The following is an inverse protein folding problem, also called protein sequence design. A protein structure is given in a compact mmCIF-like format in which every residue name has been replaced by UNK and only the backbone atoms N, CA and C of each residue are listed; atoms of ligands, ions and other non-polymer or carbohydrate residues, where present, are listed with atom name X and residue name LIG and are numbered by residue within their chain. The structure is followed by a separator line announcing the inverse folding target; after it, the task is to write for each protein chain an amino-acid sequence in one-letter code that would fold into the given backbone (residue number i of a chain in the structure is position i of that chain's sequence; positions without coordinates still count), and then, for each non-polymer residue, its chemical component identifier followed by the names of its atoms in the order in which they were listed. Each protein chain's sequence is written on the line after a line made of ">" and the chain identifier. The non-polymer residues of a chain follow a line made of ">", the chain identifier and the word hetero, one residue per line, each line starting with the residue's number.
data_IF_415684946009
#
_entry.id   IF_415684946009
#
_cell.length_a   1.000
_cell.length_b   1.000
_cell.length_c   1.000
_cell.angle_alpha   90.00
_cell.angle_beta   90.00
_cell.angle_gamma   90.00
#
_symmetry.space_group_name_H-M   'P 1'
#
loop_
_entity.id
_entity.type
_entity.pdbx_description
1 polymer ?
#
# COMPACT_ATOMS: atom_id res chain seq x y z
N UNK A 1 -2.80 5.55 -6.01
CA UNK A 1 -2.62 6.27 -4.45
C UNK A 1 -1.20 6.32 -4.38
N UNK A 2 -0.67 7.18 -3.38
CA UNK A 2 0.70 7.52 -3.38
C UNK A 2 0.93 7.53 -1.92
N UNK A 3 1.74 6.33 -1.47
CA UNK A 3 2.01 6.54 0.04
C UNK A 3 2.95 6.86 0.65
N UNK A 4 3.00 8.45 0.80
CA UNK A 4 4.07 9.20 1.30
C UNK A 4 5.60 8.40 2.83
N UNK A 5 4.35 7.73 3.11
CA UNK A 5 5.63 7.00 4.14
C UNK A 5 6.41 6.15 3.09
N UNK A 6 6.11 5.24 2.34
CA UNK A 6 6.83 4.77 1.71
C UNK A 6 7.76 5.12 0.32
N UNK A 7 7.22 6.41 0.05
CA UNK A 7 7.67 6.85 -1.58
C UNK A 7 7.11 6.18 -2.73
N UNK A 8 6.11 4.66 -2.51
CA UNK A 8 6.12 4.11 -3.51
C UNK A 8 4.23 4.36 -3.77
N UNK A 9 4.00 3.90 -5.10
CA UNK A 9 2.69 4.36 -6.08
C UNK A 9 2.30 2.96 -6.13
N UNK A 10 0.71 2.83 -5.65
CA UNK A 10 0.20 1.72 -5.76
C UNK A 10 -0.87 1.87 -6.83
N UNK A 11 -1.04 1.27 -7.73
CA UNK A 11 -1.84 1.48 -8.66
C UNK A 11 -3.31 0.40 -8.31
N UNK A 12 -4.60 0.89 -8.35
CA UNK A 12 -5.35 0.37 -8.65
C UNK A 12 -6.48 0.27 -9.75
N UNK A 13 -6.59 -0.80 -10.21
CA UNK A 13 -7.24 -1.02 -11.92
C UNK A 13 -5.88 -0.60 -12.99
N UNK A 14 -6.23 -0.50 -14.45
CA UNK A 14 -5.08 -0.01 -14.79
C UNK A 14 -5.98 -0.40 -16.17
N UNK A 15 -7.11 0.69 -16.44
CA UNK A 15 -7.93 1.08 -17.23
C UNK A 15 -6.91 1.90 -18.69
N UNK A 16 -7.81 1.89 -19.76
CA UNK A 16 -6.91 2.20 -21.26
C UNK A 16 -6.24 3.73 -20.80
N UNK A 17 -5.53 4.10 -21.36
CA UNK A 17 -4.89 5.78 -21.39
C UNK A 17 -4.37 5.97 -19.67
N UNK A 18 -4.30 4.71 -18.83
CA UNK A 18 -3.57 5.22 -17.36
C UNK A 18 -2.66 5.85 -17.06
N UNK A 19 -1.73 5.13 -18.39
CA UNK A 19 -0.30 6.04 -18.53
C UNK A 19 -0.12 7.60 -18.57
N UNK A 20 -1.51 8.20 -19.77
CA UNK A 20 -1.70 9.20 -20.08
C UNK A 20 -2.64 10.09 -19.00
N UNK A 21 -3.31 9.36 -18.29
CA UNK A 21 -3.56 10.20 -17.07
C UNK A 21 -2.27 10.34 -15.72
N UNK A 22 -1.82 9.07 -15.71
CA UNK A 22 -0.58 9.28 -14.66
C UNK A 22 0.62 10.45 -15.08
N UNK A 23 0.83 10.83 -16.50
CA UNK A 23 1.29 11.80 -16.98
C UNK A 23 1.03 12.51 -16.73
N UNK A 24 -0.55 13.16 -17.35
CA UNK A 24 -1.22 14.31 -16.39
C UNK A 24 -0.74 15.07 -14.86
N UNK A 25 -1.36 13.83 -14.27
CA UNK A 25 -1.40 13.61 -12.98
C UNK A 25 0.57 14.11 -12.21
N UNK A 26 1.14 14.55 -12.80
CA UNK A 26 2.70 14.49 -13.18
C UNK A 26 3.39 13.61 -11.84
N UNK A 27 2.58 12.47 -12.21
CA UNK A 27 3.28 10.83 -11.30
C UNK A 27 3.70 10.34 -12.28
N UNK A 28 4.80 10.22 -11.56
CA UNK A 28 6.48 9.12 -12.21
C UNK A 28 5.76 7.61 -12.41
N UNK A 29 5.81 7.29 -13.07
CA UNK A 29 5.55 5.64 -13.35
C UNK A 29 6.26 5.21 -13.25
N UNK A 30 8.19 5.11 -12.76
CA UNK A 30 8.69 4.45 -12.32
C UNK A 30 8.45 4.35 -10.44
N UNK A 31 8.01 5.24 -10.31
CA UNK A 31 7.33 5.29 -8.47
C UNK A 31 6.60 4.00 -8.58
N UNK A 32 5.74 3.40 -9.41
CA UNK A 32 4.77 1.98 -9.19
C UNK A 32 5.37 1.04 -8.67
N UNK A 33 5.16 0.66 -7.71
CA UNK A 33 5.92 -0.89 -7.21
C UNK A 33 4.81 -2.16 -7.61
N UNK A 34 3.23 -1.73 -7.25
CA UNK A 34 2.62 -2.47 -7.10
C UNK A 34 1.68 -2.14 -7.65
N UNK A 35 0.70 -2.90 -8.17
CA UNK A 35 0.03 -2.99 -9.22
C UNK A 35 -1.33 -4.21 -8.20
N UNK A 36 -2.82 -3.68 -8.67
CA UNK A 36 -4.08 -4.52 -7.80
C UNK A 36 -4.79 -4.30 -8.69
N UNK A 37 -5.69 -5.56 -9.09
CA UNK A 37 -6.48 -5.62 -10.26
C UNK A 37 -7.89 -6.34 -9.46
N UNK A 38 -8.78 -5.50 -9.08
CA UNK A 38 -9.87 -6.22 -8.65
C UNK A 38 -10.76 -7.17 -9.41
N UNK A 39 -11.08 -6.72 -11.05
CA UNK A 39 -11.68 -7.52 -11.75
C UNK A 39 -11.23 -7.92 -13.02
N UNK A 40 -11.08 -8.91 -13.81
CA UNK A 40 -10.54 -9.14 -14.79
C UNK A 40 -11.20 -8.62 -16.34
N UNK A 41 -11.92 -7.39 -15.84
CA UNK A 41 -12.69 -6.86 -16.79
C UNK A 41 -11.93 -5.60 -17.52
N UNK A 42 -12.23 -5.34 -19.14
CA UNK A 42 -11.63 -4.54 -19.93
C UNK A 42 -11.18 -3.32 -19.78
N UNK A 43 -12.30 -3.01 -18.52
CA UNK A 43 -12.17 -1.21 -18.03
C UNK A 43 -10.96 -1.31 -16.93
N UNK A 44 -11.14 -2.57 -16.06
CA UNK A 44 -9.76 -2.92 -15.25
C UNK A 44 -8.72 -3.19 -15.91
N UNK A 45 -8.63 -3.51 -16.92
CA UNK A 45 -6.95 -4.20 -17.60
C UNK A 45 -6.64 -4.22 -19.37
N UNK A 46 -7.52 -3.18 -19.64
CA UNK A 46 -7.02 -3.03 -20.79
C UNK A 46 -5.53 -2.16 -21.06
N UNK A 47 -5.16 -0.86 -19.87
CA UNK A 47 -4.65 -0.54 -20.15
C UNK A 47 -3.06 -1.33 -19.62
N UNK A 48 -3.31 -2.48 -19.25
CA UNK A 48 -2.26 -3.24 -18.44
C UNK A 48 -0.78 -3.19 -18.72
N UNK A 49 -0.93 -3.86 -20.00
CA UNK A 49 0.32 -4.89 -20.88
C UNK A 49 0.57 -2.79 -21.12
N UNK A 50 0.19 -2.03 -21.82
CA UNK A 50 0.63 -0.60 -22.22
C UNK A 50 1.49 -0.06 -21.27
N UNK A 51 0.99 0.08 -20.31
CA UNK A 51 1.95 0.23 -18.66
C UNK A 51 2.81 -0.21 -18.63
N UNK A 52 3.24 -1.30 -18.62
CA UNK A 52 4.24 -2.80 -18.11
C UNK A 52 4.87 -2.60 -19.69
N UNK A 53 4.87 -2.31 -20.64
CA UNK A 53 5.80 -1.86 -22.15
C UNK A 53 6.54 -0.31 -21.76
N UNK A 54 5.68 0.64 -21.24
CA UNK A 54 6.15 1.74 -20.87
C UNK A 54 7.16 1.70 -19.58
N UNK A 55 6.96 1.22 -19.00
CA UNK A 55 7.75 0.47 -17.75
C UNK A 55 9.43 0.06 -18.15
N UNK A 56 8.97 -1.01 -19.01
CA UNK A 56 10.39 -1.58 -19.27
C UNK A 56 10.81 -0.83 -19.99
N UNK A 57 10.66 0.27 -20.82
CA UNK A 57 11.79 1.63 -21.30
C UNK A 57 12.56 2.32 -20.09
N UNK A 58 12.40 2.46 -18.08
CA UNK A 58 12.53 2.53 -17.60
C UNK A 58 13.82 1.68 -17.06
N UNK A 59 14.60 2.04 -16.95
CA UNK A 59 15.80 1.12 -16.66
C UNK A 59 16.42 1.38 -15.15
N UNK A 60 15.82 1.91 -14.07
CA UNK A 60 15.48 2.38 -12.56
C UNK A 60 14.08 0.70 -12.34
N UNK A 61 13.42 0.65 -13.02
CA UNK A 61 12.74 -0.36 -12.12
C UNK A 61 13.26 -2.01 -12.04
N UNK A 62 13.86 -2.13 -10.88
CA UNK A 62 13.78 -3.88 -10.84
C UNK A 62 12.77 -4.88 -10.45
N UNK A 63 11.99 -4.33 -9.86
CA UNK A 63 10.43 -5.56 -9.63
C UNK A 63 9.57 -4.62 -9.69
N UNK A 64 8.02 -5.12 -9.62
CA UNK A 64 6.51 -5.07 -9.95
C UNK A 64 5.64 -6.21 -9.29
N UNK A 65 5.23 -6.17 -8.50
CA UNK A 65 4.18 -6.76 -7.92
C UNK A 65 3.22 -6.96 -8.32
N UNK A 66 2.22 -7.51 -9.04
CA UNK A 66 0.85 -7.23 -9.60
C UNK A 66 -0.51 -8.57 -9.24
N UNK A 67 -1.12 -8.00 -8.01
CA UNK A 67 -2.04 -8.37 -7.76
C UNK A 67 -3.09 -8.74 -8.18
N UNK A 68 -3.82 -10.01 -8.69
CA UNK A 68 -5.18 -9.78 -9.17
C UNK A 68 -5.96 -11.53 -9.28
N UNK A 69 -7.16 -11.44 -9.82
CA UNK A 69 -7.76 -12.49 -10.00
C UNK A 69 -6.71 -13.96 -10.37
N UNK A 70 -7.69 -15.48 -10.49
CA UNK A 70 -7.57 -16.10 -11.08
C UNK A 70 -7.49 -15.48 -12.63
N UNK A 71 -6.45 -16.16 -14.08
CA UNK A 71 -6.90 -15.68 -15.40
C UNK A 71 -5.11 -14.58 -15.27
N UNK A 72 -4.97 -13.63 -14.36
CA UNK A 72 -3.74 -12.09 -14.62
C UNK A 72 -3.11 -12.91 -15.59
N UNK A 73 -1.92 -14.04 -14.82
CA UNK A 73 -1.40 -14.77 -15.47
C UNK A 73 -1.17 -14.80 -16.90
N UNK A 74 -2.21 -15.85 -17.39
CA UNK A 74 -2.31 -16.23 -18.65
C UNK A 74 -2.92 -15.54 -19.43
N UNK A 75 -3.00 -14.26 -19.28
CA UNK A 75 -3.81 -13.00 -19.79
C UNK A 75 -2.18 -12.23 -20.01
N UNK A 76 -1.35 -11.74 -19.06
CA UNK A 76 -0.34 -11.30 -19.20
C UNK A 76 0.73 -11.82 -19.81
N UNK A 77 0.73 -13.51 -20.07
CA UNK A 77 1.43 -14.31 -20.82
C UNK A 77 1.15 -14.45 -22.09
N UNK A 78 0.25 -14.45 -22.58
CA UNK A 78 -0.70 -14.12 -23.69
C UNK A 78 -0.34 -12.80 -24.79
N UNK A 79 -0.56 -11.85 -23.76
CA UNK A 79 -0.25 -10.52 -23.97
C UNK A 79 1.00 -10.25 -24.49
N UNK A 80 2.44 -10.72 -23.53
CA UNK A 80 3.81 -10.89 -24.25
C UNK A 80 4.21 -11.84 -24.96
N UNK A 81 3.19 -12.79 -25.46
CA UNK A 81 3.44 -13.86 -26.39
C UNK A 81 3.09 -13.05 -27.52
N UNK A 82 2.12 -12.43 -27.54
CA UNK A 82 1.75 -11.93 -28.95
C UNK A 82 2.17 -10.43 -29.78
N UNK A 83 2.61 -9.88 -28.59
CA UNK A 83 3.27 -8.75 -28.69
C UNK A 83 4.69 -8.31 -28.97
N UNK A 84 4.98 -10.20 -28.64
CA UNK A 84 6.82 -9.99 -28.43
C UNK A 84 7.49 -9.04 -27.63
N UNK A 85 6.94 -8.41 -26.22
CA UNK A 85 7.69 -7.85 -25.65
C UNK A 85 8.22 -8.85 -24.76
N UNK A 86 9.24 -7.91 -23.90
CA UNK A 86 10.33 -8.92 -22.85
C UNK A 86 10.29 -7.48 -22.20
N UNK A 87 9.93 -7.84 -21.15
CA UNK A 87 10.03 -6.58 -19.90
C UNK A 87 11.33 -6.65 -19.30
N UNK A 88 12.41 -5.83 -18.58
CA UNK A 88 13.73 -5.57 -18.31
C UNK A 88 13.91 -5.94 -17.15
N UNK A 89 12.59 -6.10 -16.52
CA UNK A 89 12.37 -6.10 -14.52
C UNK A 89 11.65 -7.58 -14.48
N UNK A 90 11.88 -7.69 -13.25
CA UNK A 90 10.77 -8.73 -12.21
C UNK A 90 9.33 -8.53 -12.19
N UNK A 91 9.12 -9.38 -13.25
CA UNK A 91 7.33 -9.27 -12.80
C UNK A 91 7.16 -10.49 -12.16
N UNK A 92 6.36 -9.94 -10.82
CA UNK A 92 6.08 -11.21 -9.57
C UNK A 92 4.31 -11.24 -9.57
N UNK A 93 3.83 -12.35 -9.98
CA UNK A 93 2.32 -12.47 -10.34
C UNK A 93 1.75 -13.08 -8.89
N UNK A 94 0.94 -12.28 -8.23
CA UNK A 94 0.20 -13.11 -7.11
C UNK A 94 -1.52 -12.99 -7.19
N UNK A 95 -1.70 -14.15 -7.56
CA UNK A 95 -3.07 -14.72 -7.62
C UNK A 95 -3.81 -14.32 -6.13
N UNK A 96 -4.89 -13.75 -5.99
CA UNK A 96 -5.67 -13.09 -4.83
C UNK A 96 -6.52 -14.21 -4.33
N UNK A 97 -6.43 -14.39 -3.00
CA UNK A 97 -7.46 -15.12 -2.49
C UNK A 97 -8.14 -13.98 -1.52
N UNK A 98 -9.04 -14.49 -0.82
CA UNK A 98 -9.56 -13.97 0.51
C UNK A 98 -9.04 -13.93 1.36
N UNK A 99 -8.86 -13.07 2.31
CA UNK A 99 -8.19 -12.70 3.51
C UNK A 99 -6.72 -12.01 2.85
N UNK A 100 -5.64 -12.03 3.82
CA UNK A 100 -4.35 -11.24 4.09
C UNK A 100 -3.80 -11.24 2.63
N UNK A 101 -3.53 -10.47 2.01
CA UNK A 101 -3.12 -10.49 0.68
C UNK A 101 -1.35 -9.92 1.02
N UNK A 102 -0.76 -9.02 1.16
CA UNK A 102 0.27 -8.20 1.67
C UNK A 102 0.04 -7.57 2.88
N UNK A 103 1.42 -7.77 3.56
CA UNK A 103 1.53 -7.23 5.00
C UNK A 103 3.08 -6.90 5.19
N UNK A 104 2.94 -5.58 5.76
CA UNK A 104 4.37 -4.80 6.41
C UNK A 104 4.07 -4.32 7.52
N UNK A 105 5.31 -3.86 7.91
CA UNK A 105 5.44 -2.97 9.16
C UNK A 105 4.77 -2.07 9.67
N UNK A 106 4.11 -1.35 7.98
CA UNK A 106 3.70 -0.22 8.25
C UNK A 106 2.15 -0.30 7.77
N UNK A 107 1.54 -1.40 6.92
CA UNK A 107 0.41 -1.91 6.12
C UNK A 107 -0.20 -3.26 6.10
N UNK A 108 -1.16 -3.48 6.14
CA UNK A 108 -1.99 -4.43 5.48
C UNK A 108 -2.93 -4.50 4.64
N UNK A 109 -2.91 -5.49 3.90
CA UNK A 109 -3.77 -5.26 2.65
C UNK A 109 -4.82 -6.48 2.97
N UNK A 110 -5.71 -6.09 2.74
CA UNK A 110 -7.01 -7.64 3.07
C UNK A 110 -7.72 -7.52 1.20
N UNK A 111 -8.44 -8.66 1.21
CA UNK A 111 -9.03 -8.88 0.23
C UNK A 111 -10.51 -10.02 0.50
N UNK A 112 -11.30 -9.45 -0.13
CA UNK A 112 -12.72 -9.69 0.14
C UNK A 112 -13.10 -10.55 -1.36
N UNK A 113 -14.10 -11.48 -1.16
CA UNK A 113 -14.64 -11.27 -2.68
C UNK A 113 -15.86 -11.48 -2.45
N UNK A 114 -16.79 -10.47 -3.79
CA UNK A 114 -18.06 -10.10 -3.77
C UNK A 114 -18.57 -10.97 -4.48
N UNK A 115 -19.06 -12.00 -3.85
CA UNK A 115 -19.99 -13.07 -4.50
C UNK A 115 -21.51 -12.88 -5.17
N UNK A 116 -22.09 -12.00 -5.62
CA UNK A 116 -22.78 -11.48 -6.59
C UNK A 116 -22.01 -11.26 -8.05
N UNK A 117 -20.91 -10.85 -8.38
CA UNK A 117 -20.42 -10.82 -9.00
C UNK A 117 -18.65 -11.97 -9.07
N UNK A 118 -18.92 -12.74 -9.55
CA UNK A 118 -17.95 -14.53 -9.15
C UNK A 118 -16.45 -13.93 -9.72
N UNK A 119 -16.11 -12.86 -9.90
CA UNK A 119 -14.91 -12.23 -10.35
C UNK A 119 -14.20 -10.77 -9.98
N UNK A 120 -15.05 -10.13 -8.89
CA UNK A 120 -14.90 -8.88 -8.25
C UNK A 120 -14.76 -9.09 -6.71
N UNK A 121 -13.70 -8.09 -6.21
CA UNK A 121 -12.67 -8.09 -5.43
C UNK A 121 -12.98 -6.89 -4.83
N UNK A 122 -13.46 -6.82 -3.20
CA UNK A 122 -13.04 -5.45 -2.51
C UNK A 122 -11.59 -5.74 -1.78
N UNK A 123 -11.37 -4.64 -1.54
CA UNK A 123 -9.35 -4.72 -1.30
C UNK A 123 -10.23 -3.64 0.35
N UNK A 124 -9.26 -3.77 0.83
CA UNK A 124 -9.05 -3.07 2.29
C UNK A 124 -7.34 -2.83 2.98
N UNK A 125 -7.10 -1.82 2.69
CA UNK A 125 -5.51 -1.31 2.94
C UNK A 125 -6.19 -0.60 4.53
N UNK A 126 -5.28 -1.21 5.79
CA UNK A 126 -5.13 -0.50 6.92
C UNK A 126 -3.59 0.22 6.94
N UNK A 127 -3.31 0.77 7.02
CA UNK A 127 -2.39 1.76 7.55
C UNK A 127 -2.15 1.47 8.99
N UNK A 128 -1.37 0.97 9.54
CA UNK A 128 -0.91 0.71 11.19
C UNK A 128 -0.49 1.98 11.56
N UNK A 129 -0.91 2.61 12.74
CA UNK A 129 -0.68 3.73 13.77
C UNK A 129 0.58 3.45 13.80
N UNK A 130 1.11 5.01 13.99
CA UNK A 130 2.58 5.21 14.19
C UNK A 130 2.95 6.29 15.15
N UNK A 131 4.09 5.69 16.04
CA UNK A 131 4.13 6.68 17.44
C UNK A 131 4.77 8.31 16.95
N UNK A 132 4.07 8.98 17.19
CA UNK A 132 4.51 10.34 16.92
C UNK A 132 5.57 10.72 17.07
N UNK A 133 5.36 12.30 16.69
CA UNK A 133 7.20 12.80 16.94
C UNK A 133 7.58 12.97 18.75
N UNK A 134 9.21 12.33 18.48
CA UNK A 134 9.36 12.49 19.70
C UNK A 134 9.58 14.17 20.49
N UNK A 135 9.17 13.73 21.66
CA UNK A 135 9.07 15.66 22.55
C UNK A 135 10.23 16.17 22.76
N UNK A 136 11.25 16.77 22.35
CA UNK A 136 12.91 17.27 22.34
C UNK A 136 12.07 18.20 23.90
N UNK A 137 10.82 18.74 23.89
CA UNK A 137 11.02 19.60 24.53
C UNK A 137 11.32 19.25 26.44
N UNK A 138 10.12 17.70 26.14
CA UNK A 138 10.20 16.91 27.54
C UNK A 138 11.60 16.30 27.85
N UNK A 139 12.51 16.16 27.07
CA UNK A 139 13.18 15.47 27.18
C UNK A 139 14.62 16.03 27.33
N UNK A 140 14.72 17.49 27.15
CA UNK A 140 15.88 18.43 27.73
C UNK A 140 15.22 19.00 28.99
N UNK A 141 14.09 19.10 29.52
CA UNK A 141 13.60 19.02 30.80
C UNK A 141 14.22 18.07 31.95
N UNK A 142 14.00 16.86 31.68
CA UNK A 142 14.67 15.55 32.17
C UNK A 142 16.22 15.73 31.82
N UNK A 143 16.75 16.61 31.73
CA UNK A 143 18.18 16.63 30.85
C UNK A 143 18.74 15.05 30.68
N UNK A 144 18.03 15.10 29.93
CA UNK A 144 18.17 13.51 28.89
C UNK A 144 19.84 13.73 27.86
N UNK A 145 20.44 12.99 27.69
CA UNK A 145 21.63 13.25 26.95
C UNK A 145 21.15 13.48 25.56
N UNK A 146 21.71 13.65 24.59
CA UNK A 146 21.46 13.58 23.01
C UNK A 146 21.74 12.54 22.90
N UNK A 147 21.54 11.61 22.41
CA UNK A 147 22.02 10.60 21.39
C UNK A 147 20.76 9.34 21.36
N UNK A 148 21.89 7.97 21.15
CA UNK A 148 21.03 6.87 20.88
C UNK A 148 19.60 6.47 21.53
N UNK A 149 19.75 7.16 22.89
CA UNK A 149 18.88 7.09 24.13
C UNK A 149 17.10 7.87 23.43
N UNK A 150 17.82 8.48 22.91
CA UNK A 150 15.88 9.48 22.14
C UNK A 150 15.07 8.37 21.19
N UNK A 151 16.56 7.65 20.26
CA UNK A 151 16.03 6.96 19.58
C UNK A 151 15.17 5.39 20.23
N UNK A 152 15.80 5.06 21.49
CA UNK A 152 14.81 4.12 22.36
C UNK A 152 13.73 4.39 23.00
N UNK A 153 14.00 5.93 23.39
CA UNK A 153 12.67 6.27 24.11
C UNK A 153 11.72 6.55 23.20
N UNK A 154 11.66 6.87 22.00
CA UNK A 154 10.58 6.62 20.81
C UNK A 154 10.20 5.71 20.47
N UNK A 155 10.91 4.24 20.94
CA UNK A 155 10.09 2.95 20.75
C UNK A 155 9.36 2.59 21.86
N UNK A 156 9.53 3.22 22.48
CA UNK A 156 8.88 2.85 24.14
C UNK A 156 9.33 1.89 25.10
N UNK A 157 10.62 2.06 24.82
CA UNK A 157 11.88 1.70 25.86
C UNK A 157 11.69 2.40 27.16
N UNK A 158 11.82 1.96 28.21
CA UNK A 158 11.98 2.39 29.42
C UNK A 158 13.04 2.49 30.17
N UNK A 159 13.76 3.92 30.95
CA UNK A 159 15.58 3.68 31.33
C UNK A 159 15.24 4.03 32.33
N UNK A 160 16.59 3.16 32.91
CA UNK A 160 16.76 4.06 34.52
C UNK A 160 18.08 5.32 34.22
N UNK A 161 17.77 6.20 34.69
CA UNK A 161 19.10 7.45 34.35
C UNK A 161 19.94 7.30 35.90
N UNK A 162 21.38 7.61 35.65
CA UNK A 162 22.57 7.83 36.13
C UNK A 162 21.80 8.30 38.03
N UNK A 163 20.91 9.13 38.16
CA UNK A 163 20.49 9.54 39.13
C UNK A 163 19.43 8.69 39.65
N UNK A 164 19.11 7.24 39.34
CA UNK A 164 18.04 6.01 39.47
C UNK A 164 16.73 6.37 39.29
N UNK A 165 16.15 7.40 38.40
CA UNK A 165 15.25 7.39 38.12
C UNK A 165 14.79 6.82 36.93
N UNK A 166 13.70 6.22 36.86
CA UNK A 166 12.88 5.70 36.04
C UNK A 166 12.25 6.18 35.03
N UNK A 167 12.65 6.29 33.53
CA UNK A 167 11.76 7.13 32.64
C UNK A 167 11.00 6.33 31.41
N UNK A 168 10.06 6.49 31.60
CA UNK A 168 8.77 6.15 30.81
C UNK A 168 9.06 6.48 29.24
N UNK A 169 9.41 5.55 28.06
CA UNK A 169 9.62 5.96 26.94
C UNK A 169 8.09 6.75 26.61
N UNK A 170 7.01 6.70 26.99
CA UNK A 170 5.74 6.73 26.23
C UNK A 170 5.53 8.40 26.23
N UNK A 171 5.97 8.40 27.83
CA UNK A 171 5.69 10.45 28.01
C UNK A 171 6.86 11.21 27.25
N UNK A 172 7.53 10.88 26.28
CA UNK A 172 8.28 11.29 25.21
C UNK A 172 7.91 11.30 24.18
N UNK A 173 6.89 10.89 23.88
CA UNK A 173 6.41 10.59 22.42
C UNK A 173 5.06 11.37 22.12
N UNK A 174 4.81 12.33 21.42
CA UNK A 174 3.71 13.18 21.38
C UNK A 174 2.69 12.27 20.80
N UNK A 175 0.86 12.44 20.33
CA UNK A 175 0.13 11.51 20.36
C UNK A 175 0.35 11.01 19.02
N UNK A 176 -0.27 9.69 19.38
CA UNK A 176 -0.14 8.35 17.58
C UNK A 176 -0.49 9.16 16.84
N UNK A 177 -0.24 9.29 15.85
CA UNK A 177 -0.58 9.30 14.55
C UNK A 177 -2.08 8.09 13.96
N UNK A 178 -2.87 8.00 14.09
CA UNK A 178 -3.81 6.64 14.29
C UNK A 178 -3.67 6.58 12.59
N UNK A 179 -3.92 4.98 12.67
CA UNK A 179 -3.57 4.37 11.85
C UNK A 179 -4.95 4.54 10.70
N UNK A 180 -4.78 4.81 9.54
CA UNK A 180 -5.87 4.62 8.27
C UNK A 180 -6.41 3.17 8.12
N UNK A 181 -7.54 3.52 7.70
CA UNK A 181 -8.34 2.02 6.56
C UNK A 181 -9.23 2.67 5.36
N UNK A 182 -8.76 2.04 4.54
CA UNK A 182 -8.97 2.82 2.71
C UNK A 182 -9.69 1.85 2.55
N UNK A 183 -10.83 1.46 2.28
CA UNK A 183 -11.83 0.63 1.46
C UNK A 183 -11.75 0.65 -0.05
N UNK A 184 -11.66 -0.04 -0.95
CA UNK A 184 -11.76 -0.25 -2.35
C UNK A 184 -12.84 -1.17 -2.50
N UNK A 185 -14.20 -0.76 -3.23
CA UNK A 185 -15.19 -1.24 -3.01
C UNK A 185 -15.92 -1.70 -4.71
N UNK A 186 -16.28 -2.87 -4.86
CA UNK A 186 -17.33 -3.19 -6.56
C UNK A 186 -18.00 -2.42 -6.71
N UNK A 187 -18.83 -2.48 -5.56
CA UNK A 187 -20.61 -2.34 -5.55
C UNK A 187 -20.94 -1.77 -3.87
N UNK A 188 -22.06 -1.44 -3.75
CA UNK A 188 -23.03 -0.81 -2.68
C UNK A 188 -23.77 -1.91 -2.62
N UNK A 189 -24.07 -1.95 -1.22
CA UNK A 189 -25.43 -2.79 -1.03
C UNK A 189 -25.53 -3.97 -0.05
N UNK A 190 -24.45 -4.62 -0.03
CA UNK A 190 -23.92 -5.78 1.09
C UNK A 190 -23.54 -5.62 2.55
N UNK A 191 -24.11 -6.50 3.09
CA UNK A 191 -23.61 -6.35 4.92
C UNK A 191 -22.37 -6.46 4.88
N UNK A 192 -21.66 -7.69 4.22
CA UNK A 192 -20.42 -7.66 4.55
C UNK A 192 -19.21 -6.88 4.02
N UNK A 193 -19.96 -5.96 3.12
CA UNK A 193 -19.22 -4.69 2.45
C UNK A 193 -19.24 -3.86 3.38
N UNK A 194 -20.71 -3.44 4.17
CA UNK A 194 -20.76 -2.11 4.94
C UNK A 194 -20.02 -2.38 6.60
N UNK A 195 -19.99 -3.79 6.67
CA UNK A 195 -19.58 -4.06 8.02
C UNK A 195 -17.59 -3.81 7.41
N UNK A 196 -17.08 -4.32 6.61
CA UNK A 196 -15.90 -4.26 6.07
C UNK A 196 -15.45 -2.29 5.95
N UNK A 197 -16.33 -1.76 5.65
CA UNK A 197 -16.21 -0.59 5.43
C UNK A 197 -16.46 0.50 6.73
N UNK A 198 -16.69 -0.40 7.40
CA UNK A 198 -16.87 0.55 8.93
C UNK A 198 -16.00 0.35 9.45
N UNK A 199 -15.73 2.09 10.09
CA UNK A 199 -14.65 2.61 10.30
C UNK A 199 -13.33 3.24 9.25
N UNK A 200 -13.94 2.77 7.69
CA UNK A 200 -13.06 3.45 6.63
C UNK A 200 -12.71 4.94 7.11
N UNK A 201 -11.70 5.50 6.99
CA UNK A 201 -11.23 7.05 6.74
C UNK A 201 -11.51 7.68 5.38
N UNK A 202 -11.51 6.73 4.41
CA UNK A 202 -11.77 6.30 2.50
C UNK A 202 -12.10 5.74 2.14
N UNK A 203 -13.48 6.01 1.77
CA UNK A 203 -14.19 4.62 0.86
C UNK A 203 -14.18 5.01 -0.84
N UNK A 204 -13.86 4.53 -1.67
CA UNK A 204 -13.36 4.48 -2.81
C UNK A 204 -14.57 3.28 -3.58
N UNK A 205 -15.51 3.53 -4.88
CA UNK A 205 -16.17 2.58 -5.24
C UNK A 205 -15.11 2.72 -7.06
N UNK A 206 -14.82 1.57 -6.83
CA UNK A 206 -14.30 1.12 -8.33
C UNK A 206 -14.61 0.43 -9.34
#
# INVERSE_FOLDING_TARGET
>A
MKLDQLGQIWLFNCSEGCQHTLAKKKVKISQITKIIITELSIQNISGLLGLLSSLSLNTQINKIDIYGPKGLEYYLFLGRKYSQTNFRYKLSIHVISTGLIASSDFFKLYASINQVYSSCFDYYMIIQETPGRFNLIEATRYKIPLGPLYGQLKKGSDFILPDGYTVDGYNFIQSYNLGIKIAFLCNEGKRSVIEGSKFSTYLFYI
#
